data_IF_260435009630
#
_entry.id   IF_260435009630
#
_cell.length_a   1.000
_cell.length_b   1.000
_cell.length_c   1.000
_cell.angle_alpha   90.00
_cell.angle_beta   90.00
_cell.angle_gamma   90.00
#
_symmetry.space_group_name_H-M   'P 1'
#
loop_
_entity.id
_entity.type
_entity.pdbx_description
1 polymer ?
#
# COMPACT_ATOMS: atom_id res chain seq x y z
N UNK A 1 -11.12 0.28 -4.78
CA UNK A 1 -10.19 -0.30 -5.18
C UNK A 1 -9.01 -0.98 -3.48
N UNK A 2 -8.96 -0.23 -2.91
CA UNK A 2 -7.89 -0.59 -1.56
C UNK A 2 -8.87 -1.62 -0.63
N UNK A 3 -10.09 -0.94 -0.03
CA UNK A 3 -10.63 -2.51 0.50
C UNK A 3 -10.73 -3.99 -0.62
N UNK A 4 -10.78 -3.79 -1.53
CA UNK A 4 -10.44 -4.98 -2.13
C UNK A 4 -9.28 -5.99 -2.38
N UNK A 5 -8.15 -4.51 -2.78
CA UNK A 5 -6.87 -5.77 -2.11
C UNK A 5 -6.80 -5.89 -0.89
N UNK A 6 -7.06 -4.95 0.20
CA UNK A 6 -7.20 -5.60 1.68
C UNK A 6 -7.70 -6.98 1.51
N UNK A 7 -8.89 -7.36 1.00
CA UNK A 7 -9.70 -8.28 1.73
C UNK A 7 -9.18 -9.26 0.76
N UNK A 8 -8.59 -9.29 -0.30
CA UNK A 8 -8.35 -10.14 -1.88
C UNK A 8 -6.72 -10.85 -0.82
N UNK A 9 -5.89 -9.93 -0.71
CA UNK A 9 -4.74 -9.93 -0.39
C UNK A 9 -4.80 -11.06 0.81
N UNK A 10 -5.04 -10.19 1.57
CA UNK A 10 -4.98 -10.99 3.03
C UNK A 10 -5.72 -12.42 3.44
N UNK A 11 -6.65 -12.33 2.53
CA UNK A 11 -7.91 -13.67 2.59
C UNK A 11 -7.10 -14.55 1.75
N UNK A 12 -6.62 -14.16 0.33
CA UNK A 12 -5.56 -15.11 -0.21
C UNK A 12 -3.66 -15.87 0.23
N UNK A 13 -3.53 -15.30 1.32
CA UNK A 13 -2.47 -15.24 2.30
C UNK A 13 -3.25 -16.16 2.93
N UNK A 14 -4.12 -16.24 4.04
CA UNK A 14 -4.95 -16.96 4.67
C UNK A 14 -5.02 -18.51 4.19
N UNK A 15 -6.09 -18.58 3.00
CA UNK A 15 -6.29 -19.58 2.16
C UNK A 15 -5.43 -20.22 1.33
N UNK A 16 -4.31 -19.94 1.04
CA UNK A 16 -2.54 -20.07 0.50
C UNK A 16 -2.34 -20.60 1.59
N UNK A 17 -2.04 -20.51 2.71
CA UNK A 17 -1.57 -20.70 3.99
C UNK A 17 -1.81 -21.82 4.76
N UNK A 18 -3.31 -21.99 4.52
CA UNK A 18 -3.67 -23.54 4.84
C UNK A 18 -3.75 -24.29 4.16
N UNK A 19 -4.05 -24.10 2.43
CA UNK A 19 -3.60 -24.84 1.74
C UNK A 19 -2.11 -25.83 1.77
N UNK A 20 -1.10 -24.84 1.95
CA UNK A 20 -0.09 -25.27 1.90
C UNK A 20 0.07 -25.83 3.12
N UNK A 21 -0.20 -25.54 3.97
CA UNK A 21 -0.56 -26.22 5.73
C UNK A 21 -0.53 -27.97 5.09
N UNK A 22 -1.87 -28.25 4.28
CA UNK A 22 -2.34 -29.41 4.64
C UNK A 22 -1.50 -30.07 3.26
N UNK A 23 -0.72 -28.99 2.57
CA UNK A 23 -0.12 -30.09 1.23
C UNK A 23 1.35 -30.73 1.54
N UNK A 24 1.51 -29.77 2.80
CA UNK A 24 3.13 -29.95 3.52
C UNK A 24 2.84 -31.20 4.67
N UNK A 25 1.98 -31.43 4.89
CA UNK A 25 1.27 -32.72 5.88
C UNK A 25 1.81 -32.48 7.69
N UNK A 26 1.85 -30.71 7.78
CA UNK A 26 2.27 -30.42 8.62
C UNK A 26 1.71 -31.16 10.08
N UNK A 27 3.22 -32.24 10.63
CA UNK A 27 2.21 -32.87 12.12
C UNK A 27 2.02 -31.98 13.24
N UNK A 28 1.09 -31.05 12.75
CA UNK A 28 0.87 -29.93 14.15
C UNK A 28 -0.90 -30.24 14.50
N UNK A 29 -1.32 -30.17 15.07
CA UNK A 29 -3.20 -29.83 15.55
C UNK A 29 -3.36 -28.96 14.67
N UNK A 30 -4.65 -29.62 13.89
CA UNK A 30 -5.21 -28.73 12.88
C UNK A 30 -5.48 -27.38 13.70
N UNK A 31 -6.37 -27.54 14.71
CA UNK A 31 -6.94 -25.79 15.45
C UNK A 31 -5.67 -25.50 16.02
N UNK A 32 -4.50 -25.66 15.89
CA UNK A 32 -3.13 -24.88 16.00
C UNK A 32 -2.98 -24.28 14.82
N UNK A 33 -2.78 -24.63 13.56
CA UNK A 33 -2.36 -24.26 12.33
C UNK A 33 -3.52 -23.31 11.93
N UNK A 34 -4.52 -23.32 12.14
CA UNK A 34 -5.85 -22.36 11.77
C UNK A 34 -6.14 -21.24 12.76
N UNK A 35 -5.52 -21.33 14.04
CA UNK A 35 -5.84 -20.23 14.98
C UNK A 35 -4.40 -19.10 14.64
N UNK A 36 -3.65 -19.98 14.33
CA UNK A 36 -2.09 -19.39 14.41
C UNK A 36 -2.16 -18.90 13.10
N UNK A 37 -3.03 -18.75 12.21
CA UNK A 37 -2.65 -18.25 10.96
C UNK A 37 -4.12 -17.19 10.73
N UNK A 38 -4.91 -17.46 11.47
CA UNK A 38 -5.67 -16.72 11.70
C UNK A 38 -5.00 -15.45 12.31
N UNK A 39 -4.62 -15.35 13.36
CA UNK A 39 -4.07 -14.28 14.25
C UNK A 39 -2.80 -13.70 13.56
N UNK A 40 -2.14 -13.87 12.40
CA UNK A 40 -1.04 -13.93 11.53
C UNK A 40 -1.74 -12.73 10.35
N UNK A 41 -3.15 -13.55 10.35
CA UNK A 41 -3.60 -12.48 8.82
C UNK A 41 -4.43 -11.45 9.90
N UNK A 42 -4.87 -11.63 11.05
CA UNK A 42 -5.25 -10.65 11.39
C UNK A 42 -4.88 -9.26 11.80
N UNK A 43 -3.61 -9.60 12.48
CA UNK A 43 -2.47 -8.75 12.67
C UNK A 43 -1.67 -8.02 11.17
N UNK A 44 -1.79 -9.09 10.21
CA UNK A 44 -1.20 -8.27 9.05
C UNK A 44 -2.26 -7.08 8.60
N UNK A 45 -3.69 -7.60 8.39
CA UNK A 45 -4.72 -6.77 7.96
C UNK A 45 -4.64 -5.41 8.96
N UNK A 46 -4.46 -5.48 9.99
CA UNK A 46 -4.76 -4.41 11.03
C UNK A 46 -3.32 -3.45 10.90
N UNK A 47 -1.97 -3.89 10.72
CA UNK A 47 -0.65 -2.92 10.58
C UNK A 47 -0.89 -2.55 9.16
N UNK A 48 -0.98 -3.44 7.97
CA UNK A 48 -1.33 -2.53 6.85
C UNK A 48 -2.22 -1.84 6.58
N UNK A 49 -3.46 -1.50 7.30
CA UNK A 49 -4.18 -0.81 7.31
C UNK A 49 -3.36 0.35 7.97
N UNK A 50 -2.80 0.75 9.02
CA UNK A 50 -1.96 1.36 10.21
C UNK A 50 -1.08 1.77 9.17
N UNK A 51 -0.52 1.19 8.61
CA UNK A 51 0.61 1.89 7.66
C UNK A 51 0.23 2.77 6.89
N UNK A 52 -0.77 2.39 5.89
CA UNK A 52 -2.14 3.08 4.73
C UNK A 52 -2.02 4.46 5.30
N UNK A 53 -2.53 4.72 6.89
CA UNK A 53 -3.26 5.78 7.61
C UNK A 53 -1.64 6.41 7.70
N UNK A 54 -0.85 6.14 8.15
CA UNK A 54 0.45 7.22 8.55
C UNK A 54 0.95 7.78 7.02
N UNK A 55 1.09 6.96 5.86
CA UNK A 55 1.49 7.29 4.42
C UNK A 55 0.55 8.20 4.01
N UNK A 56 -1.28 8.34 4.25
CA UNK A 56 -1.86 9.52 3.73
C UNK A 56 -1.79 10.52 4.73
N UNK A 57 -1.79 10.06 6.16
CA UNK A 57 -1.45 11.55 6.62
C UNK A 57 -0.35 12.73 6.77
N UNK A 58 0.48 11.51 6.52
CA UNK A 58 2.06 12.35 6.96
C UNK A 58 2.65 13.14 5.20
N UNK A 59 1.69 13.24 4.02
CA UNK A 59 2.15 13.95 2.71
C UNK A 59 3.42 13.56 2.14
N UNK A 60 3.71 12.17 2.68
CA UNK A 60 4.95 11.58 2.28
C UNK A 60 5.09 11.38 1.10
N UNK A 61 3.83 11.01 0.07
CA UNK A 61 3.81 10.34 -0.92
C UNK A 61 4.00 11.75 -2.40
N UNK A 62 3.42 12.82 -1.80
CA UNK A 62 3.19 14.33 -2.19
C UNK A 62 4.33 14.44 -2.16
N UNK A 63 5.59 14.13 -1.47
CA UNK A 63 6.93 14.48 -2.14
C UNK A 63 8.08 14.16 -3.08
N UNK A 64 8.71 14.56 -3.55
CA UNK A 64 9.78 13.34 -4.55
C UNK A 64 10.32 12.14 -4.22
N UNK A 65 9.90 11.13 -4.71
CA UNK A 65 10.52 9.70 -4.42
C UNK A 65 11.89 9.78 -3.05
N UNK A 66 12.66 10.30 -4.04
CA UNK A 66 14.18 10.80 -3.41
C UNK A 66 14.21 11.21 -2.15
N UNK A 67 13.26 12.22 -1.58
CA UNK A 67 13.07 12.84 -0.11
C UNK A 67 12.33 12.15 0.53
N UNK A 68 11.46 11.23 -0.02
CA UNK A 68 10.62 10.25 1.09
C UNK A 68 11.36 8.67 1.02
N UNK A 69 12.37 8.44 0.84
CA UNK A 69 12.65 7.03 0.89
C UNK A 69 13.07 6.37 2.43
N UNK A 70 13.80 7.75 2.93
CA UNK A 70 14.38 7.07 4.28
C UNK A 70 12.77 7.11 5.46
N UNK A 71 12.05 7.44 4.84
CA UNK A 71 10.66 8.05 5.58
C UNK A 71 10.12 6.46 5.50
N UNK A 72 9.99 6.19 4.63
CA UNK A 72 8.80 5.05 3.81
C UNK A 72 9.68 3.80 4.18
N UNK A 73 11.33 3.95 3.97
CA UNK A 73 12.06 2.76 5.21
C UNK A 73 11.68 2.85 6.08
N UNK A 74 11.60 3.57 7.03
CA UNK A 74 11.12 3.38 8.45
C UNK A 74 9.90 3.54 8.74
N UNK A 75 8.77 3.31 7.85
CA UNK A 75 7.54 3.24 7.98
C UNK A 75 7.65 1.75 7.82
N UNK A 76 7.95 1.37 6.83
CA UNK A 76 7.93 -0.36 6.64
C UNK A 76 8.70 -0.90 7.78
N UNK A 77 10.02 -0.83 8.57
CA UNK A 77 10.77 -1.06 9.60
C UNK A 77 10.08 -0.81 10.68
N UNK A 78 9.26 -0.19 11.35
CA UNK A 78 8.50 0.02 12.37
C UNK A 78 6.70 -0.43 12.48
N UNK A 79 6.53 -0.84 11.27
CA UNK A 79 5.04 -1.89 10.88
C UNK A 79 5.60 -3.24 10.84
N UNK A 80 6.79 -3.40 10.10
CA UNK A 80 7.12 -4.72 10.31
C UNK A 80 7.55 -5.10 12.20
N UNK A 81 8.23 -4.15 13.05
CA UNK A 81 8.39 -4.25 14.39
C UNK A 81 7.10 -4.43 14.66
N UNK A 82 6.13 -3.45 14.60
CA UNK A 82 4.65 -3.76 14.83
C UNK A 82 4.00 -5.14 14.58
N UNK A 83 4.03 -5.46 13.76
CA UNK A 83 3.62 -7.29 13.28
C UNK A 83 4.06 -7.88 14.23
N UNK A 84 5.63 -7.72 13.98
CA UNK A 84 6.37 -8.89 15.32
C UNK A 84 5.85 -8.92 16.70
N UNK A 85 6.06 -7.86 16.93
CA UNK A 85 5.13 -7.71 18.35
C UNK A 85 3.68 -8.15 18.48
N UNK A 86 2.87 -7.50 17.76
CA UNK A 86 1.40 -7.95 17.47
C UNK A 86 1.61 -9.62 18.00
N UNK A 87 2.04 -10.34 16.98
CA UNK A 87 2.00 -11.72 16.56
C UNK A 87 2.59 -12.41 17.83
N UNK A 88 3.33 -11.96 18.24
CA UNK A 88 4.11 -13.06 19.66
C UNK A 88 3.35 -12.51 20.44
N UNK A 89 2.65 -11.45 20.83
CA UNK A 89 1.52 -10.99 21.86
C UNK A 89 0.64 -12.01 21.39
N UNK A 90 -0.29 -12.36 20.41
CA UNK A 90 -0.96 -13.13 20.13
C UNK A 90 -0.60 -14.56 20.52
N UNK A 91 0.48 -15.08 20.00
CA UNK A 91 1.29 -16.50 20.19
C UNK A 91 1.00 -16.75 21.80
N UNK A 92 1.58 -16.24 22.20
CA UNK A 92 1.81 -15.90 24.11
C UNK A 92 0.45 -16.33 24.52
N UNK A 93 -0.75 -15.42 24.11
CA UNK A 93 -1.73 -15.19 24.62
C UNK A 93 -2.60 -16.58 24.36
N UNK A 94 -2.31 -16.78 23.29
CA UNK A 94 -3.48 -17.86 22.88
C UNK A 94 -2.79 -19.00 22.78
N UNK A 95 -1.47 -19.67 23.04
CA UNK A 95 -0.78 -20.71 22.95
C UNK A 95 -0.77 -21.35 21.76
N UNK A 96 -0.42 -19.96 20.66
CA UNK A 96 0.00 -20.64 19.30
C UNK A 96 1.64 -20.72 18.56
N UNK A 97 2.47 -20.92 19.78
CA UNK A 97 3.44 -21.27 19.03
C UNK A 97 3.46 -22.70 18.60
N UNK A 98 4.33 -23.06 17.71
CA UNK A 98 4.32 -24.30 16.64
C UNK A 98 5.53 -25.46 17.50
N UNK A 99 6.60 -24.87 18.03
CA UNK A 99 7.48 -25.73 18.75
C UNK A 99 8.17 -24.97 19.68
N UNK A 100 7.86 -25.46 20.80
CA UNK A 100 8.22 -24.73 22.16
C UNK A 100 9.97 -24.76 22.64
N UNK A 101 10.81 -25.67 21.62
CA UNK A 101 12.05 -25.92 21.15
C UNK A 101 12.85 -24.58 20.65
N UNK A 102 12.22 -23.62 20.11
CA UNK A 102 12.18 -22.74 19.25
C UNK A 102 12.52 -21.50 20.25
N UNK A 103 11.61 -21.49 21.20
CA UNK A 103 11.17 -20.54 22.34
C UNK A 103 12.39 -20.77 23.42
N UNK A 104 12.87 -22.06 23.70
CA UNK A 104 13.80 -21.94 24.45
C UNK A 104 15.37 -21.76 24.15
N UNK A 105 15.32 -22.16 22.39
CA UNK A 105 16.76 -21.78 22.06
C UNK A 105 16.90 -20.09 21.90
N UNK A 106 15.93 -19.30 21.23
CA UNK A 106 15.53 -17.84 21.09
C UNK A 106 15.71 -17.40 22.03
N UNK A 107 16.23 -16.12 22.59
CA UNK A 107 15.80 -15.29 23.55
C UNK A 107 15.15 -14.19 22.43
N UNK A 108 13.46 -13.31 23.35
CA UNK A 108 12.64 -12.63 22.72
C UNK A 108 13.35 -12.08 21.83
N UNK A 109 13.94 -10.92 22.27
CA UNK A 109 15.04 -10.15 21.12
C UNK A 109 14.96 -11.00 19.58
N UNK A 110 16.08 -11.76 19.52
CA UNK A 110 15.65 -12.71 18.85
C UNK A 110 14.87 -13.13 17.63
N UNK A 111 13.59 -13.62 18.73
CA UNK A 111 12.56 -14.22 18.24
C UNK A 111 11.55 -12.96 17.61
N UNK A 112 11.72 -11.70 18.06
CA UNK A 112 10.71 -10.57 17.57
C UNK A 112 11.60 -10.26 16.22
N UNK A 113 12.88 -9.98 16.47
CA UNK A 113 13.83 -10.33 15.08
C UNK A 113 13.58 -10.44 13.65
N UNK A 114 13.69 -12.43 14.06
CA UNK A 114 13.20 -13.10 13.70
C UNK A 114 11.99 -13.14 12.53
N UNK A 115 10.34 -12.53 13.37
CA UNK A 115 9.41 -12.77 12.87
C UNK A 115 8.84 -11.01 12.25
N UNK A 116 9.87 -10.53 12.81
CA UNK A 116 9.76 -8.60 11.81
C UNK A 116 10.37 -8.94 10.61
N UNK A 117 11.41 -9.56 10.30
CA UNK A 117 12.21 -9.54 9.33
C UNK A 117 11.20 -10.43 8.12
N UNK A 118 10.63 -11.80 8.57
CA UNK A 118 10.08 -12.47 7.90
C UNK A 118 8.59 -11.74 7.23
N UNK A 119 8.02 -11.02 8.42
CA UNK A 119 7.07 -10.46 7.93
C UNK A 119 7.34 -8.99 6.84
N UNK A 120 8.17 -8.39 7.28
CA UNK A 120 8.73 -7.23 6.43
C UNK A 120 8.75 -7.39 5.08
N UNK A 121 8.91 -8.69 4.85
CA UNK A 121 8.58 -9.05 3.36
C UNK A 121 7.17 -8.82 2.82
N UNK A 122 6.44 -9.03 3.75
CA UNK A 122 4.89 -8.99 3.24
C UNK A 122 4.30 -7.36 3.29
N UNK A 123 5.08 -6.54 4.22
CA UNK A 123 4.65 -5.39 4.39
C UNK A 123 4.96 -4.65 3.17
N UNK A 124 6.69 -5.08 2.94
CA UNK A 124 7.47 -4.42 1.51
C UNK A 124 6.34 -4.62 0.30
N UNK A 125 5.50 -6.21 -0.01
CA UNK A 125 4.72 -5.96 -0.57
C UNK A 125 3.36 -4.70 -0.72
N UNK A 126 2.84 -4.44 0.04
CA UNK A 126 1.78 -3.79 0.71
C UNK A 126 2.35 -2.43 0.31
N UNK A 127 3.82 -1.98 0.90
CA UNK A 127 4.56 -0.19 0.74
C UNK A 127 4.43 -0.51 -0.99
N UNK A 128 4.79 -1.19 -1.62
CA UNK A 128 4.60 -1.35 -2.64
C UNK A 128 3.58 -0.62 -3.51
N UNK A 129 2.58 -1.80 -3.11
CA UNK A 129 1.24 -1.77 -3.71
C UNK A 129 0.36 0.10 -3.47
N UNK A 130 0.72 0.05 -2.30
CA UNK A 130 0.21 1.95 -2.34
C UNK A 130 1.36 2.79 -2.51
N UNK A 131 2.48 2.45 -2.84
CA UNK A 131 3.37 3.74 -3.39
C UNK A 131 2.70 3.83 -5.11
N UNK A 132 2.53 2.42 -5.61
CA UNK A 132 2.42 2.12 -6.96
C UNK A 132 0.69 2.95 -7.43
N UNK A 133 -0.01 1.87 -6.50
CA UNK A 133 -1.19 3.35 -6.19
C UNK A 133 -1.51 4.75 -6.72
N UNK A 134 -1.00 5.29 -5.61
CA UNK A 134 -0.54 6.81 -5.64
C UNK A 134 0.14 7.37 -6.66
N UNK A 135 1.14 6.76 -7.05
CA UNK A 135 1.99 7.18 -8.15
C UNK A 135 1.13 7.25 -9.61
N UNK A 136 0.55 6.33 -9.59
CA UNK A 136 -0.32 6.07 -10.76
C UNK A 136 -1.21 6.86 -10.85
N UNK A 137 -2.09 6.61 -9.97
CA UNK A 137 -3.52 8.19 -9.27
C UNK A 137 -3.10 9.31 -9.83
N UNK A 138 -2.00 10.38 -9.20
CA UNK A 138 -1.25 10.98 -9.33
C UNK A 138 -0.82 11.78 -10.50
N UNK A 139 -0.34 10.81 -11.16
CA UNK A 139 0.57 10.86 -12.59
C UNK A 139 -1.03 11.02 -13.15
N UNK A 140 -1.77 10.16 -13.72
CA UNK A 140 -3.28 10.65 -14.35
C UNK A 140 -3.75 11.90 -13.85
N UNK A 141 -3.96 12.00 -12.81
CA UNK A 141 -4.70 13.35 -12.39
C UNK A 141 -3.73 14.74 -13.10
N UNK A 142 -2.29 14.65 -13.16
CA UNK A 142 -1.31 15.56 -13.74
C UNK A 142 -2.14 15.78 -14.81
N UNK A 143 -2.06 14.37 -16.14
CA UNK A 143 -2.07 14.38 -17.34
C UNK A 143 -3.73 15.23 -17.85
N UNK A 144 -4.83 15.11 -16.90
CA UNK A 144 -6.02 15.46 -17.31
C UNK A 144 -5.93 16.95 -16.69
N UNK A 145 -5.31 17.50 -15.82
CA UNK A 145 -5.09 18.89 -15.46
C UNK A 145 -4.15 19.95 -16.64
N UNK A 146 -3.22 19.25 -16.94
CA UNK A 146 -2.74 19.40 -18.13
C UNK A 146 -3.02 19.97 -19.66
N UNK A 147 -4.21 18.33 -20.01
CA UNK A 147 -5.16 18.66 -20.91
C UNK A 147 -5.95 19.97 -21.23
N UNK A 148 -6.51 20.02 -19.44
CA UNK A 148 -7.37 21.10 -19.10
C UNK A 148 -6.92 22.32 -19.56
N UNK A 149 -5.24 22.61 -19.28
CA UNK A 149 -5.00 24.00 -19.70
C UNK A 149 -4.39 23.98 -20.36
N UNK A 150 -4.03 23.34 -21.55
CA UNK A 150 -4.20 23.53 -23.09
C UNK A 150 -5.15 23.60 -23.77
N UNK A 151 -6.74 22.72 -23.35
CA UNK A 151 -7.78 23.31 -23.79
C UNK A 151 -8.13 25.03 -23.21
N UNK A 152 -8.05 25.86 -22.36
CA UNK A 152 -8.51 26.71 -21.60
C UNK A 152 -7.64 27.99 -22.44
N UNK A 153 -6.00 27.38 -22.57
CA UNK A 153 -4.89 28.42 -23.69
C UNK A 153 -5.43 28.27 -25.01
N UNK A 154 -5.89 27.52 -25.50
CA UNK A 154 -6.79 27.34 -27.02
C UNK A 154 -7.85 28.25 -26.94
N UNK A 155 -8.61 28.33 -26.14
CA UNK A 155 -10.07 28.97 -26.00
C UNK A 155 -9.54 30.33 -25.91
N UNK A 156 -8.49 30.60 -24.62
CA UNK A 156 -8.05 32.00 -24.62
C UNK A 156 -7.68 32.85 -26.06
N UNK A 157 -6.65 32.30 -26.76
CA UNK A 157 -6.05 32.49 -28.22
C UNK A 157 -6.94 32.58 -29.21
N UNK A 158 -8.36 31.63 -29.20
CA UNK A 158 -9.15 31.80 -30.41
C UNK A 158 -10.40 33.38 -29.80
N UNK A 159 -10.17 33.51 -28.77
CA UNK A 159 -10.85 34.71 -28.52
C UNK A 159 -10.51 35.73 -28.71
N UNK A 160 -9.19 35.75 -27.93
CA UNK A 160 -8.35 37.14 -28.54
C UNK A 160 -8.30 37.50 -30.42
N UNK A 161 -8.16 36.06 -31.11
CA UNK A 161 -7.81 36.39 -32.37
C UNK A 161 -9.36 36.85 -33.22
N UNK A 162 -10.33 36.67 -32.54
CA UNK A 162 -11.67 36.80 -32.96
C UNK A 162 -12.06 38.44 -32.16
N UNK A 163 -11.27 39.34 -31.49
CA UNK A 163 -10.91 40.24 -30.89
C UNK A 163 -10.17 41.12 -32.00
N UNK A 164 -9.43 40.66 -32.16
CA UNK A 164 -8.25 41.23 -33.51
C UNK A 164 -8.94 41.28 -34.65
N UNK A 165 -9.73 40.38 -35.13
CA UNK A 165 -10.31 40.78 -36.13
C UNK A 165 -11.32 41.76 -36.29
N UNK A 166 -10.91 42.90 -37.09
CA UNK A 166 -11.80 44.35 -37.19
C UNK A 166 -13.10 43.96 -37.69
N UNK A 167 -14.00 44.32 -37.22
CA UNK A 167 -15.76 44.31 -38.09
C UNK A 167 -15.56 44.57 -39.67
N UNK A 168 -14.97 46.06 -39.59
CA UNK A 168 -14.62 46.46 -41.29
C UNK A 168 -14.01 45.28 -41.90
N UNK A 169 -13.20 44.60 -41.86
CA UNK A 169 -12.63 43.65 -42.58
C UNK A 169 -13.56 42.33 -42.51
N UNK A 170 -14.55 42.10 -41.78
CA UNK A 170 -15.61 41.08 -42.28
C UNK A 170 -16.51 41.76 -42.65
N UNK A 171 -16.69 42.96 -42.57
CA UNK A 171 -17.91 43.72 -43.95
C UNK A 171 -17.51 43.78 -45.36
N UNK A 172 -15.82 44.32 -45.54
CA UNK A 172 -15.93 44.40 -46.93
C UNK A 172 -15.31 42.80 -47.32
N UNK A 173 -15.63 41.66 -46.67
CA UNK A 173 -15.24 40.69 -47.42
C UNK A 173 -16.19 40.08 -47.81
N UNK A 174 -17.32 40.15 -47.18
CA UNK A 174 -19.31 40.33 -47.75
C UNK A 174 -19.74 40.92 -48.31
N UNK A 175 -19.01 42.18 -49.09
CA UNK A 175 -20.03 43.04 -49.34
C UNK A 175 -19.04 42.94 -51.11
N UNK A 176 -17.73 41.90 -51.30
CA UNK A 176 -17.33 42.15 -52.33
C UNK A 176 -17.25 40.87 -53.20
#
# INVERSE_FOLDING_TARGET
MYWVLQLGGWGTFLAGSLVLANIFNLEYAEALIINRTIAMTLTGFLVSHLLRVVLKNSNLLQKKLELSIGWLLLSLALSSFLYGLLVLASFEAFDLFLSQEVIEKLNLGQLLLAVSLEMGSIMLVWLTIYCFYHYYADSRQRQLDKLKLEGIIKQMELKTLKAHLNPHFIFNSLNS
#
